data_IF_151888440291
#
_entry.id   IF_151888440291
#
_cell.length_a   1.000
_cell.length_b   1.000
_cell.length_c   1.000
_cell.angle_alpha   90.00
_cell.angle_beta   90.00
_cell.angle_gamma   90.00
#
_symmetry.space_group_name_H-M   'P 1'
#
loop_
_entity.id
_entity.type
_entity.pdbx_description
1 polymer ?
#
# COMPACT_ATOMS: atom_id res chain seq x y z
N UNK A 1 5.00 -2.25 27.24
CA UNK A 1 4.53 -3.11 27.58
C UNK A 1 4.69 -4.33 27.30
N UNK A 2 4.71 -5.89 27.70
CA UNK A 2 4.88 -7.29 27.27
C UNK A 2 3.53 -7.20 27.32
N UNK A 3 2.56 -8.27 26.17
CA UNK A 3 1.45 -8.38 25.90
C UNK A 3 1.28 -9.89 26.27
N UNK A 4 0.40 -10.49 26.27
CA UNK A 4 -0.25 -11.83 26.26
C UNK A 4 -0.59 -12.06 24.70
N UNK A 5 -0.18 -13.30 24.36
CA UNK A 5 -1.14 -13.12 22.80
C UNK A 5 -2.43 -12.99 22.49
N UNK A 6 -3.21 -13.12 23.29
CA UNK A 6 -4.79 -12.59 23.37
C UNK A 6 -4.57 -11.47 23.42
N UNK A 7 -4.24 -10.53 24.06
CA UNK A 7 -3.38 -9.18 24.16
C UNK A 7 -2.83 -8.93 23.05
N UNK A 8 -1.91 -9.21 22.28
CA UNK A 8 -1.23 -9.03 21.23
C UNK A 8 -2.23 -8.66 20.23
N UNK A 9 -3.10 -10.05 20.21
CA UNK A 9 -4.14 -9.86 18.59
C UNK A 9 -5.29 -8.74 18.92
N UNK A 10 -5.45 -8.75 20.38
CA UNK A 10 -6.45 -6.92 20.30
C UNK A 10 -5.62 -6.05 19.99
N UNK A 11 -4.26 -6.12 20.83
CA UNK A 11 -3.73 -4.74 20.00
C UNK A 11 -3.61 -4.36 18.88
N UNK A 12 -3.00 -5.41 18.04
CA UNK A 12 -3.12 -5.36 16.73
C UNK A 12 -4.08 -5.49 15.77
N UNK A 13 -5.33 -5.86 16.41
CA UNK A 13 -6.81 -5.45 15.59
C UNK A 13 -7.04 -3.92 16.34
N UNK A 14 -6.67 -3.42 17.11
CA UNK A 14 -6.73 -2.18 17.10
C UNK A 14 -6.23 -1.24 16.13
N UNK A 15 -4.92 -1.47 16.31
CA UNK A 15 -4.08 -0.54 15.47
C UNK A 15 -4.80 -0.47 14.20
N UNK A 16 -4.98 -1.75 13.56
CA UNK A 16 -5.37 -2.50 11.95
C UNK A 16 -6.32 -1.41 12.16
N UNK A 17 -7.26 -1.12 12.81
CA UNK A 17 -8.93 -0.47 12.75
C UNK A 17 -8.37 0.93 12.78
N UNK A 18 -7.57 1.64 13.45
CA UNK A 18 -7.28 3.04 14.14
C UNK A 18 -6.46 3.12 12.46
N UNK A 19 -5.72 2.96 11.76
CA UNK A 19 -4.14 3.40 11.04
C UNK A 19 -4.92 4.32 9.77
N UNK A 20 -6.53 3.88 9.49
CA UNK A 20 -6.75 4.59 8.17
C UNK A 20 -7.08 6.42 8.63
N UNK A 21 -7.73 6.24 10.32
CA UNK A 21 -8.35 8.11 10.76
C UNK A 21 -7.01 8.16 11.42
N UNK A 22 -6.15 7.60 12.37
CA UNK A 22 -4.84 8.51 13.39
C UNK A 22 -4.05 7.35 13.30
N UNK A 23 -3.69 7.76 11.94
CA UNK A 23 -2.54 6.71 11.70
C UNK A 23 -1.25 7.31 12.56
N UNK A 24 -0.76 9.03 13.13
CA UNK A 24 0.06 9.02 14.13
C UNK A 24 -0.07 8.73 15.63
N UNK A 25 -1.23 8.07 15.48
CA UNK A 25 -1.76 7.41 17.39
C UNK A 25 -1.02 6.37 16.96
N UNK A 26 -1.15 5.32 15.66
CA UNK A 26 -0.79 4.16 15.73
C UNK A 26 0.50 4.09 15.50
N UNK A 27 1.42 4.72 14.92
CA UNK A 27 2.75 4.99 15.40
C UNK A 27 3.47 5.18 16.38
N UNK A 28 2.65 6.33 16.93
CA UNK A 28 2.78 6.56 18.99
C UNK A 28 2.80 5.25 19.58
N UNK A 29 1.85 4.48 19.30
CA UNK A 29 1.26 2.68 20.26
C UNK A 29 2.66 1.63 19.49
N UNK A 30 3.01 1.67 18.55
CA UNK A 30 4.19 0.86 17.62
C UNK A 30 5.23 1.25 18.84
N UNK A 31 5.53 2.73 18.28
CA UNK A 31 6.73 3.20 19.44
C UNK A 31 7.23 2.39 20.65
N UNK A 32 5.39 2.94 21.71
CA UNK A 32 5.60 2.47 23.05
C UNK A 32 5.20 0.80 23.16
N UNK A 33 5.42 -0.14 22.20
CA UNK A 33 5.64 -1.69 21.88
C UNK A 33 6.77 -1.82 22.43
N UNK A 34 7.06 -2.88 23.38
CA UNK A 34 8.12 -3.25 23.86
C UNK A 34 8.02 -4.63 22.97
N UNK A 35 8.88 -4.68 21.93
CA UNK A 35 9.33 -5.38 20.83
C UNK A 35 9.97 -6.79 21.32
N UNK A 36 10.94 -6.33 22.42
CA UNK A 36 11.64 -7.53 23.05
C UNK A 36 10.98 -8.68 23.90
N UNK A 37 10.62 -9.76 23.02
CA UNK A 37 9.92 -10.82 23.84
C UNK A 37 8.84 -11.24 22.60
N UNK A 38 8.45 -10.25 21.49
CA UNK A 38 7.78 -10.72 20.79
C UNK A 38 8.00 -12.41 20.61
N UNK A 39 7.30 -12.69 19.50
CA UNK A 39 7.55 -14.69 18.73
C UNK A 39 7.28 -13.86 17.60
N UNK A 40 8.26 -14.67 16.73
CA UNK A 40 8.62 -14.07 15.26
C UNK A 40 7.29 -13.85 14.25
N UNK A 41 6.39 -14.78 14.94
CA UNK A 41 5.10 -14.00 13.90
C UNK A 41 4.46 -12.53 14.33
N UNK A 42 4.72 -12.12 15.76
CA UNK A 42 4.17 -11.45 16.29
C UNK A 42 5.28 -9.71 15.25
N UNK A 43 6.56 -9.83 15.42
CA UNK A 43 7.19 -8.94 15.02
C UNK A 43 6.93 -9.16 13.21
N UNK A 44 6.62 -9.64 12.65
CA UNK A 44 6.34 -10.05 11.51
C UNK A 44 4.94 -9.07 11.14
N UNK A 45 4.36 -9.22 11.77
CA UNK A 45 2.56 -9.21 12.18
C UNK A 45 2.95 -7.08 12.08
N UNK A 46 3.56 -6.88 13.67
CA UNK A 46 4.60 -5.48 13.74
C UNK A 46 5.37 -4.75 12.53
N UNK A 47 6.30 -5.32 11.82
CA UNK A 47 6.63 -4.92 10.54
C UNK A 47 5.97 -4.59 9.61
N UNK A 48 4.75 -5.17 9.14
CA UNK A 48 4.16 -5.48 7.87
C UNK A 48 3.07 -3.75 8.28
N UNK A 49 2.84 -3.56 9.34
CA UNK A 49 2.06 -2.99 9.76
C UNK A 49 2.66 -1.37 10.09
N UNK A 50 3.75 -1.36 10.73
CA UNK A 50 4.99 -0.20 10.93
C UNK A 50 5.23 0.36 9.36
N UNK A 51 5.45 -0.87 8.37
CA UNK A 51 5.66 -0.43 7.07
C UNK A 51 4.71 0.36 6.28
N UNK A 52 2.94 -0.18 6.58
CA UNK A 52 1.90 0.09 5.75
C UNK A 52 1.85 1.57 6.23
N UNK A 53 1.61 1.84 7.62
CA UNK A 53 1.58 3.37 8.28
C UNK A 53 2.42 4.13 7.83
N UNK A 54 3.95 3.92 8.01
CA UNK A 54 5.14 4.97 7.65
C UNK A 54 5.38 5.26 6.25
N UNK A 55 4.84 4.17 5.23
CA UNK A 55 4.74 4.19 3.98
C UNK A 55 3.27 4.93 3.30
N UNK A 56 2.04 4.41 3.35
CA UNK A 56 1.00 5.10 3.23
C UNK A 56 0.43 5.83 3.35
N UNK A 57 0.14 6.26 4.36
CA UNK A 57 -0.06 7.22 5.26
C UNK A 57 0.43 8.15 6.17
N UNK A 58 1.75 8.18 6.42
CA UNK A 58 2.85 8.76 7.23
C UNK A 58 3.52 9.71 6.26
N UNK A 59 4.29 9.31 5.40
CA UNK A 59 4.98 9.49 4.52
C UNK A 59 6.81 9.46 4.71
N UNK A 60 6.33 8.72 6.23
CA UNK A 60 8.01 9.02 7.25
C UNK A 60 9.00 7.73 6.93
N UNK A 61 9.02 7.62 5.80
CA UNK A 61 10.33 6.95 5.35
C UNK A 61 11.09 6.18 6.41
N UNK A 62 12.21 7.21 6.62
CA UNK A 62 13.22 7.21 7.05
C UNK A 62 12.69 6.55 9.03
N UNK A 63 11.60 6.81 9.63
CA UNK A 63 11.65 6.28 10.86
C UNK A 63 11.09 4.84 10.73
N UNK A 64 9.98 5.13 9.23
CA UNK A 64 10.04 3.33 9.44
C UNK A 64 11.14 2.48 8.92
N UNK A 65 11.82 2.48 8.40
CA UNK A 65 13.03 1.98 7.95
C UNK A 65 13.52 1.67 9.32
N UNK A 66 14.28 2.72 10.48
CA UNK A 66 14.70 3.16 11.62
C UNK A 66 14.17 2.07 12.63
N UNK A 67 12.44 1.92 12.21
CA UNK A 67 11.53 1.36 13.13
C UNK A 67 11.89 -0.73 12.72
N UNK A 68 12.18 -0.21 11.37
CA UNK A 68 12.27 -2.25 11.09
C UNK A 68 13.66 -2.91 11.65
N UNK A 69 14.55 -1.70 11.12
CA UNK A 69 16.06 -1.73 11.77
C UNK A 69 15.97 -2.43 13.05
N UNK A 70 15.22 -1.58 13.86
CA UNK A 70 14.93 -2.14 15.49
C UNK A 70 14.78 -3.35 16.16
N UNK A 71 13.51 -3.56 15.21
CA UNK A 71 12.66 -5.01 15.14
C UNK A 71 13.61 -5.96 14.85
N UNK A 72 14.34 -5.49 13.61
CA UNK A 72 15.61 -6.86 13.45
C UNK A 72 16.55 -7.07 14.64
N UNK A 73 17.08 -6.15 15.30
CA UNK A 73 18.01 -5.67 15.83
C UNK A 73 17.73 -6.71 17.62
N UNK A 74 16.30 -6.22 17.84
CA UNK A 74 15.61 -6.76 18.99
C UNK A 74 15.58 -8.38 18.81
N UNK A 75 15.49 -8.96 17.93
CA UNK A 75 15.71 -10.32 18.10
C UNK A 75 17.09 -10.93 17.14
N UNK A 76 17.83 -11.15 17.86
CA UNK A 76 19.36 -11.40 17.03
C UNK A 76 19.11 -12.67 16.44
N UNK A 77 18.79 -13.70 17.21
CA UNK A 77 18.69 -15.16 16.84
C UNK A 77 17.13 -15.95 15.69
N UNK A 78 16.49 -14.88 15.11
CA UNK A 78 15.49 -15.36 14.80
C UNK A 78 15.79 -16.22 13.36
N UNK A 79 14.70 -16.67 12.98
CA UNK A 79 15.15 -17.79 11.67
C UNK A 79 15.27 -16.51 10.27
N UNK A 80 16.02 -17.32 9.73
CA UNK A 80 16.24 -16.41 8.19
C UNK A 80 14.78 -16.41 7.35
N UNK A 81 13.81 -17.36 7.89
CA UNK A 81 12.88 -16.48 7.14
C UNK A 81 12.08 -15.55 7.65
N UNK A 82 11.76 -15.26 9.34
CA UNK A 82 11.37 -14.01 9.96
C UNK A 82 12.46 -12.81 9.17
N UNK A 83 13.43 -12.98 9.11
CA UNK A 83 14.44 -11.89 9.01
C UNK A 83 13.88 -11.43 7.34
N UNK A 84 14.14 -12.15 6.32
CA UNK A 84 13.86 -12.48 4.73
C UNK A 84 12.44 -11.34 4.89
N UNK A 85 11.44 -11.71 5.65
CA UNK A 85 10.06 -10.98 5.45
C UNK A 85 10.23 -9.57 6.23
N UNK A 86 10.97 -9.70 7.13
CA UNK A 86 11.14 -7.73 7.93
C UNK A 86 12.20 -7.04 6.29
N UNK A 87 13.18 -7.92 6.15
CA UNK A 87 14.03 -7.28 5.29
C UNK A 87 13.54 -6.97 4.05
N UNK A 88 11.99 -7.58 3.60
CA UNK A 88 11.02 -7.15 2.62
C UNK A 88 10.20 -5.88 2.81
N UNK A 89 10.17 -5.53 4.26
CA UNK A 89 9.34 -4.53 4.47
C UNK A 89 9.98 -3.18 4.44
N UNK A 90 11.13 -3.44 4.92
CA UNK A 90 12.47 -2.51 4.47
C UNK A 90 12.39 -2.51 3.48
N UNK A 91 12.55 -3.13 2.24
CA UNK A 91 12.99 -2.83 0.55
C UNK A 91 11.83 -2.10 0.32
N UNK A 92 10.58 -2.38 0.47
CA UNK A 92 9.31 -2.01 0.62
C UNK A 92 9.41 -0.28 0.35
N UNK A 93 10.19 0.04 2.35
CA UNK A 93 10.36 1.72 1.98
C UNK A 93 11.33 2.18 1.23
N UNK A 94 12.18 1.56 1.31
CA UNK A 94 13.53 1.78 0.14
C UNK A 94 13.05 1.94 -1.17
N UNK A 95 12.40 1.45 -1.93
CA UNK A 95 11.64 1.05 -3.27
C UNK A 95 11.08 2.07 -3.06
N UNK A 96 9.69 2.44 -2.15
CA UNK A 96 8.70 3.83 -2.67
C UNK A 96 9.62 4.84 -2.36
N UNK A 97 10.40 5.14 -1.71
CA UNK A 97 10.87 6.57 -1.01
C UNK A 97 12.33 6.71 -2.46
N UNK A 98 12.35 6.10 -3.54
CA UNK A 98 13.19 5.96 -4.41
C UNK A 98 14.61 6.01 -3.86
N UNK A 99 14.89 5.72 -2.91
CA UNK A 99 16.63 5.24 -2.27
C UNK A 99 17.28 4.06 -2.74
N UNK A 100 18.38 3.92 -2.63
CA UNK A 100 19.08 2.80 -2.89
C UNK A 100 18.29 1.75 -2.03
N UNK A 101 18.32 0.63 -3.01
CA UNK A 101 17.39 -0.11 -2.65
C UNK A 101 18.37 -2.05 -2.98
N UNK A 102 19.10 -2.95 -2.44
CA UNK A 102 19.41 -4.03 -2.86
C UNK A 102 18.66 -5.12 -3.69
N UNK A 103 17.74 -4.63 -4.32
CA UNK A 103 16.64 -5.68 -5.20
C UNK A 103 17.57 -7.22 -5.42
N UNK A 104 18.76 -7.11 -5.86
CA UNK A 104 18.93 -8.15 -6.06
C UNK A 104 19.62 -9.33 -5.77
N UNK A 105 19.28 -8.73 -4.34
CA UNK A 105 19.07 -10.44 -3.04
C UNK A 105 17.80 -11.01 -2.56
N UNK A 106 17.05 -10.11 -3.58
CA UNK A 106 15.90 -10.97 -3.56
C UNK A 106 15.82 -11.57 -4.35
N UNK A 107 14.74 -12.61 -5.10
CA UNK A 107 14.19 -13.76 -5.87
C UNK A 107 12.66 -12.91 -6.10
N UNK A 108 12.42 -13.89 -7.41
CA UNK A 108 11.83 -12.66 -8.29
C UNK A 108 10.31 -12.73 -7.83
N UNK A 109 9.58 -13.89 -7.14
CA UNK A 109 8.71 -13.40 -6.25
C UNK A 109 8.80 -12.53 -4.91
N UNK A 110 9.82 -12.23 -4.55
CA UNK A 110 9.79 -11.34 -3.25
C UNK A 110 9.83 -9.90 -3.99
N UNK A 111 10.86 -9.60 -5.26
CA UNK A 111 10.61 -8.40 -6.00
C UNK A 111 9.58 -8.08 -6.36
N UNK A 112 8.83 -9.12 -7.39
CA UNK A 112 7.22 -8.84 -7.25
C UNK A 112 6.12 -7.84 -6.12
N UNK A 113 6.49 -8.90 -4.93
CA UNK A 113 5.93 -8.53 -3.89
C UNK A 113 6.39 -7.29 -3.13
N UNK A 114 7.88 -6.85 -2.79
CA UNK A 114 7.80 -5.69 -2.88
C UNK A 114 7.60 -4.30 -3.62
N UNK A 115 8.01 -4.78 -5.14
CA UNK A 115 7.26 -3.83 -6.32
C UNK A 115 5.78 -3.43 -6.15
N UNK A 116 4.88 -4.60 -5.71
CA UNK A 116 3.58 -3.96 -5.52
C UNK A 116 3.36 -3.67 -4.51
N UNK A 117 3.76 -4.11 -3.43
CA UNK A 117 3.71 -2.94 -2.14
C UNK A 117 4.13 -1.69 -1.98
N UNK A 118 5.31 -1.41 -2.75
CA UNK A 118 5.72 -0.50 -2.78
C UNK A 118 4.79 0.98 -3.70
N UNK A 119 4.51 0.40 -4.28
CA UNK A 119 3.63 1.03 -5.45
C UNK A 119 2.58 2.10 -4.82
N UNK A 120 1.56 1.22 -3.80
CA UNK A 120 0.41 2.85 -3.05
C UNK A 120 1.48 3.48 -2.54
N UNK A 121 2.15 3.23 -1.45
CA UNK A 121 2.93 4.46 -1.02
C UNK A 121 3.78 5.71 -1.96
N UNK A 122 4.63 4.98 -2.86
CA UNK A 122 4.84 6.35 -3.99
C UNK A 122 3.98 7.03 -4.75
N UNK A 123 2.75 6.18 -4.99
CA UNK A 123 1.41 7.35 -5.50
C UNK A 123 0.82 8.17 -4.31
N UNK A 124 0.55 7.81 -3.40
CA UNK A 124 -0.23 8.66 -2.53
C UNK A 124 0.59 9.25 -1.35
N UNK A 125 2.14 9.09 -1.36
CA UNK A 125 2.51 9.92 -0.27
C UNK A 125 3.97 10.25 -0.54
N UNK A 126 4.42 9.94 -1.86
CA UNK A 126 5.89 9.84 -2.97
C UNK A 126 5.06 10.86 -4.14
N UNK A 127 6.35 10.32 -5.19
CA UNK A 127 6.11 10.91 -6.26
C UNK A 127 5.38 9.57 -7.30
N UNK A 128 3.99 9.92 -8.04
CA UNK A 128 3.21 9.32 -8.32
C UNK A 128 3.99 9.14 -9.77
N UNK A 129 4.79 9.23 -10.51
CA UNK A 129 5.37 8.75 -11.69
C UNK A 129 6.76 7.95 -10.89
N UNK A 130 7.38 8.14 -9.86
CA UNK A 130 7.89 6.74 -9.74
C UNK A 130 6.76 5.88 -9.63
N UNK A 131 5.57 5.67 -8.28
CA UNK A 131 5.12 5.13 -8.75
C UNK A 131 4.30 4.16 -9.70
N UNK A 132 4.22 5.22 -10.29
CA UNK A 132 4.01 4.58 -12.23
C UNK A 132 5.27 3.58 -12.81
N UNK A 133 6.37 3.92 -12.30
CA UNK A 133 7.42 3.16 -12.90
C UNK A 133 7.76 1.90 -11.92
N UNK A 134 6.88 1.90 -10.58
CA UNK A 134 7.43 0.24 -9.85
C UNK A 134 6.35 -0.03 -10.12
N UNK A 135 5.23 -0.01 -10.36
CA UNK A 135 3.76 -0.94 -11.06
C UNK A 135 4.20 -1.41 -12.12
N UNK A 136 4.80 -1.01 -13.19
CA UNK A 136 5.39 -0.74 -14.32
C UNK A 136 6.22 -2.36 -14.48
N UNK A 137 7.28 -1.73 -13.24
CA UNK A 137 8.53 -3.02 -12.90
C UNK A 137 7.75 -4.63 -12.52
N UNK A 138 6.65 -4.26 -11.53
CA UNK A 138 5.15 -5.30 -11.01
C UNK A 138 4.98 -5.97 -12.01
N UNK A 139 4.70 -5.12 -13.09
CA UNK A 139 3.86 -5.91 -14.24
C UNK A 139 4.77 -6.67 -15.14
N UNK A 140 6.10 -6.28 -15.44
CA UNK A 140 6.77 -7.11 -16.19
C UNK A 140 7.42 -8.30 -15.50
N UNK A 141 6.95 -8.67 -14.30
CA UNK A 141 7.48 -9.65 -13.58
C UNK A 141 6.44 -10.92 -13.35
N UNK A 142 5.15 -10.13 -13.35
CA UNK A 142 4.06 -11.19 -13.21
C UNK A 142 4.03 -12.29 -13.93
N UNK A 143 4.65 -12.44 -15.39
CA UNK A 143 4.12 -13.66 -16.11
C UNK A 143 5.36 -14.27 -16.21
N UNK A 144 6.54 -13.77 -15.84
CA UNK A 144 7.65 -14.81 -15.36
C UNK A 144 7.65 -15.27 -13.77
N UNK A 145 6.09 -15.60 -13.05
CA UNK A 145 6.22 -15.73 -11.58
C UNK A 145 5.44 -17.25 -11.51
N UNK A 146 6.10 -18.20 -10.83
CA UNK A 146 5.20 -19.74 -10.43
C UNK A 146 4.38 -18.75 -9.92
N UNK A 147 2.79 -19.91 -9.93
CA UNK A 147 1.83 -19.63 -9.29
C UNK A 147 1.02 -18.15 -9.62
N UNK A 148 1.52 -17.84 -10.79
CA UNK A 148 1.01 -16.44 -11.35
C UNK A 148 -0.67 -16.07 -10.56
N UNK A 149 -1.57 -17.37 -10.84
CA UNK A 149 -2.81 -16.78 -10.11
C UNK A 149 -3.12 -15.96 -8.28
N UNK A 150 -2.24 -16.44 -7.92
CA UNK A 150 -1.52 -15.98 -6.61
C UNK A 150 -1.08 -14.15 -6.72
N UNK A 151 -0.17 -14.79 -7.39
CA UNK A 151 0.67 -13.03 -8.12
C UNK A 151 -0.49 -12.32 -8.41
N UNK A 152 -1.56 -12.18 -9.60
CA UNK A 152 -3.07 -11.52 -9.65
C UNK A 152 -3.61 -11.60 -8.77
N UNK A 153 -3.59 -12.27 -7.63
CA UNK A 153 -4.69 -11.42 -6.92
C UNK A 153 -4.31 -10.82 -5.47
N UNK A 154 -2.92 -10.77 -5.18
CA UNK A 154 -2.23 -10.13 -4.60
C UNK A 154 -2.05 -8.79 -5.79
N UNK A 155 -1.56 -8.62 -7.03
CA UNK A 155 -1.80 -7.08 -7.45
C UNK A 155 -3.37 -6.99 -7.40
N UNK A 156 -4.49 -7.88 -7.47
CA UNK A 156 -5.72 -6.95 -8.21
C UNK A 156 -6.43 -7.04 -6.63
N UNK A 157 -5.70 -6.93 -5.73
CA UNK A 157 -6.34 -6.95 -3.93
C UNK A 157 -5.77 -5.28 -3.61
N UNK A 158 -4.03 -5.39 -4.00
CA UNK A 158 -3.25 -4.04 -3.85
C UNK A 158 -3.95 -2.89 -4.64
N UNK A 159 -4.04 -3.30 -5.96
CA UNK A 159 -4.81 -2.28 -7.27
C UNK A 159 -6.45 -1.46 -6.60
N UNK A 160 -6.86 -2.56 -6.48
CA UNK A 160 -8.11 -2.03 -5.73
C UNK A 160 -8.34 -1.06 -3.97
N UNK A 161 -7.43 -1.59 -3.24
CA UNK A 161 -7.52 -0.62 -2.59
C UNK A 161 -7.08 0.70 -2.65
N UNK A 162 -5.91 0.88 -3.43
CA UNK A 162 -5.06 2.42 -4.07
C UNK A 162 -6.17 3.15 -5.30
N UNK A 163 -7.20 2.16 -5.51
CA UNK A 163 -8.21 3.03 -6.50
C UNK A 163 -8.98 3.92 -5.72
N UNK A 164 -9.48 2.84 -4.17
CA UNK A 164 -10.74 3.51 -3.51
C UNK A 164 -9.52 4.78 -2.63
N UNK A 165 -8.33 4.66 -2.00
CA UNK A 165 -8.03 6.13 -1.82
C UNK A 165 -7.70 6.87 -2.40
N UNK A 166 -7.10 6.86 -3.98
CA UNK A 166 -7.22 7.90 -5.10
C UNK A 166 -8.57 8.58 -5.13
N UNK A 167 -9.81 7.60 -5.16
CA UNK A 167 -10.95 8.63 -5.75
C UNK A 167 -12.01 8.76 -4.70
N UNK A 168 -11.04 8.59 -3.25
CA UNK A 168 -11.86 9.10 -1.99
C UNK A 168 -11.11 10.63 -1.94
N UNK A 169 -10.48 10.79 -2.77
CA UNK A 169 -9.92 12.68 -2.55
C UNK A 169 -10.22 13.43 -3.14
N UNK A 170 -10.65 14.40 -2.25
CA UNK A 170 -11.23 15.38 -2.72
C UNK A 170 -10.76 16.37 -4.08
N UNK A 171 -9.14 16.20 -4.23
CA UNK A 171 -8.40 16.60 -5.07
C UNK A 171 -6.84 15.54 -6.07
N UNK A 172 -7.19 15.72 -6.59
CA UNK A 172 -6.14 14.39 -7.69
C UNK A 172 -5.14 15.21 -8.66
N UNK A 173 -3.77 14.95 -7.89
CA UNK A 173 -2.70 15.61 -9.45
C UNK A 173 -2.85 15.16 -10.25
N UNK A 174 -2.06 16.05 -11.50
CA UNK A 174 -2.76 15.48 -12.55
C UNK A 174 -2.14 14.08 -13.15
N UNK A 175 -0.80 13.67 -12.36
CA UNK A 175 0.00 12.14 -12.26
C UNK A 175 -1.21 11.32 -11.81
N UNK A 176 -1.20 11.52 -11.06
CA UNK A 176 -2.35 10.41 -9.77
C UNK A 176 -3.77 10.73 -10.65
N UNK A 177 -3.92 11.27 -11.57
CA UNK A 177 -5.19 11.17 -12.25
C UNK A 177 -4.69 10.04 -13.49
N UNK A 178 -3.92 10.33 -14.25
CA UNK A 178 -3.10 9.50 -15.23
C UNK A 178 -3.00 8.10 -14.88
N UNK A 179 -2.40 7.64 -13.40
CA UNK A 179 -1.99 6.50 -13.21
C UNK A 179 -3.42 5.75 -12.52
N UNK A 180 -4.09 6.67 -12.13
CA UNK A 180 -5.62 5.92 -11.53
C UNK A 180 -6.53 5.14 -12.69
N UNK A 181 -6.62 5.69 -14.04
CA UNK A 181 -6.67 4.97 -14.71
C UNK A 181 -6.47 3.93 -15.55
N UNK A 182 -4.75 4.16 -15.41
CA UNK A 182 -4.03 2.68 -15.61
C UNK A 182 -4.43 1.53 -14.75
N UNK A 183 -4.33 2.03 -13.46
CA UNK A 183 -4.27 0.69 -12.24
C UNK A 183 -5.71 0.43 -12.35
N UNK A 184 -6.79 1.41 -12.57
CA UNK A 184 -8.10 0.93 -12.90
C UNK A 184 -8.43 -0.56 -14.05
N UNK A 185 -7.55 0.35 -15.07
CA UNK A 185 -8.08 -0.59 -16.26
C UNK A 185 -7.43 -1.68 -16.01
N UNK A 186 -6.13 -2.00 -15.46
CA UNK A 186 -5.30 -3.16 -15.21
C UNK A 186 -6.28 -4.28 -14.07
N UNK A 187 -6.71 -3.47 -12.86
CA UNK A 187 -7.22 -4.09 -11.69
C UNK A 187 -8.76 -4.50 -12.28
N UNK A 188 -9.50 -3.98 -13.18
CA UNK A 188 -10.58 -4.91 -13.90
C UNK A 188 -10.18 -5.67 -14.54
N UNK A 189 -9.54 -5.76 -15.68
CA UNK A 189 -8.86 -6.75 -16.70
C UNK A 189 -8.32 -8.11 -15.25
N UNK A 190 -7.80 -7.70 -14.26
CA UNK A 190 -7.53 -9.07 -13.48
C UNK A 190 -8.46 -9.65 -12.57
N UNK A 191 -9.34 -8.62 -12.25
CA UNK A 191 -10.68 -9.39 -11.66
C UNK A 191 -11.47 -10.31 -12.44
N UNK A 192 -11.98 -9.64 -13.85
CA UNK A 192 -12.64 -10.40 -15.07
C UNK A 192 -12.01 -11.45 -15.38
N UNK A 193 -10.55 -11.96 -15.06
CA UNK A 193 -9.86 -13.16 -15.12
C UNK A 193 -9.89 -13.89 -13.78
N UNK A 194 -10.05 -14.06 -12.66
CA UNK A 194 -9.59 -14.47 -11.68
C UNK A 194 -10.71 -14.33 -10.65
N UNK A 195 -10.96 -13.71 -10.34
CA UNK A 195 -12.08 -12.89 -9.68
C UNK A 195 -13.41 -13.73 -9.59
N UNK A 196 -13.78 -13.60 -8.58
CA UNK A 196 -15.55 -14.32 -8.30
C UNK A 196 -16.65 -13.68 -9.16
N UNK A 197 -17.53 -13.36 -9.09
CA UNK A 197 -18.80 -12.76 -9.34
C UNK A 197 -18.77 -11.04 -9.01
N UNK A 198 -18.86 -11.31 -7.46
CA UNK A 198 -18.36 -10.24 -6.32
C UNK A 198 -17.24 -8.90 -6.99
N UNK A 199 -16.47 -9.83 -6.94
CA UNK A 199 -14.96 -9.44 -7.55
C UNK A 199 -15.37 -8.43 -9.00
N UNK A 200 -15.59 -9.17 -9.67
CA UNK A 200 -16.17 -8.34 -10.82
C UNK A 200 -16.87 -7.20 -10.96
N UNK A 201 -18.50 -7.21 -10.06
CA UNK A 201 -18.95 -6.38 -10.15
C UNK A 201 -18.66 -5.20 -9.25
N UNK A 202 -17.29 -5.71 -8.24
CA UNK A 202 -16.46 -4.32 -7.33
C UNK A 202 -15.60 -3.67 -8.69
N UNK A 203 -14.84 -4.43 -9.48
CA UNK A 203 -14.17 -3.93 -9.80
C UNK A 203 -14.40 -3.29 -11.17
N UNK A 204 -15.54 -3.30 -11.65
CA UNK A 204 -16.88 -2.68 -12.92
C UNK A 204 -17.04 -1.24 -12.22
N UNK A 205 -17.51 -0.91 -11.08
CA UNK A 205 -18.01 -0.08 -9.91
C UNK A 205 -16.47 0.79 -10.15
N UNK A 206 -15.70 0.42 -9.59
CA UNK A 206 -14.55 1.21 -9.32
C UNK A 206 -13.79 1.63 -10.23
N UNK A 207 -14.20 0.95 -11.48
CA UNK A 207 -13.62 1.40 -12.70
C UNK A 207 -14.30 2.55 -13.58
N UNK A 208 -15.97 2.35 -13.47
CA UNK A 208 -16.60 4.11 -13.16
C UNK A 208 -16.22 4.88 -12.47
N UNK A 209 -16.43 4.89 -11.14
CA UNK A 209 -15.78 5.22 -10.30
C UNK A 209 -14.25 6.46 -10.49
N UNK A 210 -13.47 5.62 -11.01
CA UNK A 210 -12.06 6.13 -11.48
C UNK A 210 -12.28 7.03 -12.96
N UNK A 211 -13.15 6.56 -13.72
CA UNK A 211 -13.26 7.75 -14.53
C UNK A 211 -14.07 8.83 -14.24
N UNK A 212 -15.03 8.82 -13.58
CA UNK A 212 -15.70 9.94 -12.64
C UNK A 212 -15.18 11.06 -12.21
N UNK A 213 -13.99 10.16 -11.10
CA UNK A 213 -13.27 11.13 -10.47
C UNK A 213 -11.94 11.87 -11.38
N UNK A 214 -11.47 11.46 -12.54
CA UNK A 214 -10.82 11.85 -13.44
C UNK A 214 -11.52 13.30 -14.21
N UNK A 215 -12.34 12.67 -14.26
CA UNK A 215 -13.64 14.03 -15.49
C UNK A 215 -14.31 14.74 -14.48
N UNK A 216 -13.92 14.80 -12.99
CA UNK A 216 -14.77 15.76 -12.11
C UNK A 216 -13.84 17.31 -12.63
N UNK A 217 -14.81 18.27 -13.15
CA UNK A 217 -13.92 19.43 -13.25
C UNK A 217 -13.87 20.28 -11.97
N UNK A 218 -12.54 21.05 -12.05
CA UNK A 218 -12.96 21.98 -10.72
C UNK A 218 -13.37 22.75 -10.79
N UNK A 219 -13.74 22.74 -9.04
CA UNK A 219 -15.03 23.15 -8.26
C UNK A 219 -16.08 22.01 -8.44
N UNK A 220 -16.34 20.88 -8.51
CA UNK A 220 -17.11 19.90 -8.29
C UNK A 220 -17.74 19.44 -6.92
N UNK A 221 -18.55 20.32 -6.64
CA UNK A 221 -19.31 20.17 -5.61
C UNK A 221 -20.80 20.49 -5.38
N UNK A 222 -21.44 20.55 -4.17
CA UNK A 222 -22.78 21.22 -3.84
C UNK A 222 -23.30 22.88 -3.94
N UNK A 223 -21.39 23.20 -4.03
CA UNK A 223 -21.60 24.63 -3.75
C UNK A 223 -22.71 25.39 -5.16
N UNK A 224 -23.56 25.85 -4.29
CA UNK A 224 -25.38 25.90 -4.81
C UNK A 224 -25.09 26.78 -5.92
N UNK A 225 -24.27 27.80 -6.56
CA UNK A 225 -24.02 28.41 -7.80
C UNK A 225 -22.27 28.53 -7.98
N UNK A 226 -21.98 27.69 -8.93
CA UNK A 226 -20.40 28.31 -9.68
C UNK A 226 -20.33 27.50 -10.89
N UNK A 227 -21.46 27.87 -11.60
CA UNK A 227 -21.57 26.83 -13.11
C UNK A 227 -22.57 27.56 -14.09
N UNK A 228 -23.37 28.62 -13.01
CA UNK A 228 -23.61 29.74 -14.16
C UNK A 228 -23.27 30.92 -14.96
N UNK A 229 -21.72 30.88 -14.65
CA UNK A 229 -20.91 31.84 -15.51
C UNK A 229 -20.36 31.49 -17.26
N UNK A 230 -20.75 29.78 -17.22
CA UNK A 230 -21.08 29.32 -18.93
C UNK A 230 -22.36 29.02 -19.19
N UNK A 231 -23.07 29.06 -18.73
CA UNK A 231 -24.78 29.38 -18.89
C UNK A 231 -25.63 30.63 -19.67
N UNK A 232 -24.85 31.80 -19.10
CA UNK A 232 -25.65 32.99 -19.50
C UNK A 232 -24.66 33.95 -20.54
N UNK A 233 -23.39 33.02 -21.11
CA UNK A 233 -22.70 33.82 -22.89
C UNK A 233 -23.70 33.93 -23.89
#
# INVERSE_FOLDING_TARGET
>A
MKLSESAFGEFMAKQWKAHTKQPQVVQGELQKLQVTGLSEPQLIEVGALACHVHSEHLGEWMDGIAYIEALVASQPSMSDATRLRLCRQRAILLKASNNICELESFDAADRFYIFTLATPAAILTGDPAHGATIYSEALALLPLLADMPRHERLLGVMTANLICDLVERSELLTSQQSILLIIAEKSYAIWQRIGDATDRDKASFRLAQSYMAVRKPAGYGSGRYLRSLNIES
#
